data_IF_629632593259
#
_entry.id   IF_629632593259
#
_cell.length_a   1.000
_cell.length_b   1.000
_cell.length_c   1.000
_cell.angle_alpha   90.00
_cell.angle_beta   90.00
_cell.angle_gamma   90.00
#
_symmetry.space_group_name_H-M   'P 1'
#
loop_
_entity.id
_entity.type
_entity.pdbx_description
1 polymer ?
#
# COMPACT_ATOMS: atom_id res chain seq x y z
N UNK A 1 31.19 0.31 -9.10
CA UNK A 1 29.79 -0.21 -9.23
C UNK A 1 28.93 -1.29 -9.00
N UNK A 2 29.57 -2.51 -9.72
CA UNK A 2 29.39 -3.53 -10.14
C UNK A 2 29.18 -4.56 -8.32
N UNK A 3 30.31 -4.02 -7.34
CA UNK A 3 30.42 -4.77 -6.07
C UNK A 3 29.29 -4.67 -5.17
N UNK A 4 29.13 -3.40 -5.36
CA UNK A 4 28.07 -2.73 -4.30
C UNK A 4 26.64 -3.84 -4.98
N UNK A 5 26.56 -3.98 -6.13
CA UNK A 5 25.26 -4.36 -6.30
C UNK A 5 25.14 -6.29 -6.46
N UNK A 6 26.36 -6.55 -6.38
CA UNK A 6 26.62 -8.13 -5.73
C UNK A 6 26.11 -8.60 -4.62
N UNK A 7 26.32 -7.73 -3.38
CA UNK A 7 25.31 -7.90 -2.35
C UNK A 7 24.20 -7.52 -2.33
N UNK A 8 23.43 -6.69 -2.98
CA UNK A 8 21.84 -7.06 -2.59
C UNK A 8 21.67 -7.63 -3.65
N UNK A 9 20.48 -8.92 -3.32
CA UNK A 9 20.27 -9.71 -3.73
C UNK A 9 19.06 -9.47 -4.90
N UNK A 10 19.34 -10.10 -6.02
CA UNK A 10 18.31 -9.52 -7.13
C UNK A 10 17.43 -10.26 -6.88
N UNK A 11 16.44 -10.29 -5.23
CA UNK A 11 15.09 -10.78 -5.66
C UNK A 11 14.23 -9.26 -5.02
N UNK A 12 15.12 -7.98 -5.54
CA UNK A 12 14.01 -7.20 -5.38
C UNK A 12 13.07 -6.73 -7.16
N UNK A 13 12.70 -7.74 -7.01
CA UNK A 13 11.62 -7.83 -8.41
C UNK A 13 9.95 -7.42 -7.92
N UNK A 14 9.97 -7.30 -6.39
CA UNK A 14 9.20 -6.41 -5.59
C UNK A 14 8.26 -6.09 -6.26
N UNK A 15 8.39 -4.55 -7.44
CA UNK A 15 7.43 -3.63 -7.76
C UNK A 15 7.30 -4.21 -9.11
N UNK A 16 8.12 -5.00 -10.01
CA UNK A 16 7.81 -6.05 -11.00
C UNK A 16 7.03 -6.76 -11.11
N UNK A 17 6.45 -7.43 -10.26
CA UNK A 17 5.98 -9.28 -10.10
C UNK A 17 4.68 -8.02 -9.68
N UNK A 18 4.23 -6.75 -9.17
CA UNK A 18 2.91 -5.77 -8.70
C UNK A 18 2.43 -5.63 -10.40
N UNK A 19 1.33 -6.25 -10.81
CA UNK A 19 0.53 -5.92 -12.27
C UNK A 19 0.70 -4.39 -11.64
N UNK A 20 0.87 -3.54 -13.29
CA UNK A 20 0.33 -2.51 -13.28
C UNK A 20 -0.53 -1.88 -13.54
N UNK A 21 -1.56 -2.91 -13.69
CA UNK A 21 -2.94 -3.49 -13.56
C UNK A 21 -3.40 -3.74 -12.51
N UNK A 22 -3.67 -2.79 -10.89
CA UNK A 22 -4.75 -3.46 -10.22
C UNK A 22 -6.02 -3.46 -10.12
N UNK A 23 -6.33 -4.85 -10.64
CA UNK A 23 -7.93 -5.05 -10.85
C UNK A 23 -8.61 -5.28 -9.30
N UNK A 24 -8.46 -5.00 -8.28
CA UNK A 24 -8.64 -5.19 -6.91
C UNK A 24 -7.59 -5.09 -5.47
N UNK A 25 -8.24 -4.82 -4.73
CA UNK A 25 -7.15 -4.86 -3.21
C UNK A 25 -8.51 -5.47 -2.61
N UNK A 26 -7.75 -7.40 -2.41
CA UNK A 26 -8.21 -8.07 -1.56
C UNK A 26 -7.84 -7.93 0.01
N UNK A 27 -8.63 -7.73 1.20
CA UNK A 27 -8.30 -7.86 2.34
C UNK A 27 -9.26 -9.38 3.08
N UNK A 28 -8.34 -10.25 3.17
CA UNK A 28 -8.25 -11.38 3.68
C UNK A 28 -8.44 -11.26 5.36
N UNK A 29 -9.37 -11.75 6.12
CA UNK A 29 -9.48 -11.74 7.79
C UNK A 29 -10.11 -13.08 8.45
N UNK A 30 -9.89 -13.27 9.37
CA UNK A 30 -10.50 -14.59 9.66
C UNK A 30 -11.54 -14.02 10.02
N UNK A 31 -12.71 -15.36 9.84
CA UNK A 31 -14.19 -15.32 9.22
C UNK A 31 -14.97 -15.00 10.59
N UNK A 32 -13.88 -15.09 11.83
CA UNK A 32 -14.47 -15.00 12.98
C UNK A 32 -14.28 -13.33 13.47
N UNK A 33 -13.89 -12.31 12.92
CA UNK A 33 -13.41 -10.97 13.13
C UNK A 33 -14.96 -9.94 12.34
N UNK A 34 -15.33 -9.16 12.81
CA UNK A 34 -16.24 -8.70 11.92
C UNK A 34 -15.10 -7.32 11.12
N UNK A 35 -15.59 -7.78 9.83
CA UNK A 35 -15.50 -6.96 8.59
C UNK A 35 -15.69 -5.16 8.92
N UNK A 36 -16.19 -4.88 9.86
CA UNK A 36 -16.17 -3.25 10.30
C UNK A 36 -15.74 -3.26 11.29
N UNK A 37 -14.95 -3.90 11.59
CA UNK A 37 -13.51 -3.96 12.98
C UNK A 37 -12.83 -3.80 12.07
N UNK A 38 -12.29 -4.28 11.20
CA UNK A 38 -11.65 -4.79 9.89
C UNK A 38 -10.93 -2.96 8.98
N UNK A 39 -12.40 -3.01 8.56
CA UNK A 39 -12.01 -1.49 7.91
C UNK A 39 -11.99 -0.56 8.76
N UNK A 40 -12.42 -0.36 10.11
CA UNK A 40 -12.00 0.67 11.20
C UNK A 40 -10.51 1.00 11.32
N UNK A 41 -9.79 -0.61 11.73
CA UNK A 41 -8.52 -0.34 11.74
C UNK A 41 -7.44 0.06 10.51
N UNK A 42 -8.17 -0.80 9.20
CA UNK A 42 -7.46 -0.40 8.00
C UNK A 42 -7.53 1.26 7.25
N UNK A 43 -8.51 2.01 8.46
CA UNK A 43 -8.98 3.79 7.87
C UNK A 43 -7.99 4.51 8.97
N UNK A 44 -8.09 3.42 10.32
CA UNK A 44 -6.95 4.03 11.21
C UNK A 44 -5.73 4.41 10.67
N UNK A 45 -5.08 3.14 9.87
CA UNK A 45 -3.48 2.47 9.51
C UNK A 45 -3.62 3.79 8.24
N UNK A 46 -4.64 3.88 7.73
CA UNK A 46 -4.23 4.74 6.14
C UNK A 46 -4.42 6.06 6.97
N UNK A 47 -4.61 6.81 8.33
CA UNK A 47 -5.24 7.92 8.57
C UNK A 47 -3.59 8.29 9.26
N UNK A 48 -3.58 7.88 9.94
CA UNK A 48 -1.94 7.48 10.70
C UNK A 48 -0.71 7.99 9.99
N UNK A 49 -0.96 6.96 8.51
CA UNK A 49 0.23 7.31 7.75
C UNK A 49 0.22 8.39 7.06
N UNK A 50 -0.89 8.85 6.40
CA UNK A 50 -1.38 9.97 5.87
C UNK A 50 -0.15 11.00 6.72
N UNK A 51 -0.22 10.96 7.97
CA UNK A 51 0.14 12.64 9.30
C UNK A 51 1.12 12.13 8.75
N UNK A 52 1.97 11.12 9.26
CA UNK A 52 3.50 10.33 9.38
C UNK A 52 4.24 11.08 8.07
N UNK A 53 3.37 10.58 6.76
CA UNK A 53 4.14 11.26 5.50
C UNK A 53 3.89 12.20 5.34
N UNK A 54 2.99 13.34 5.50
CA UNK A 54 2.58 14.89 5.22
C UNK A 54 3.74 15.70 6.08
N UNK A 55 3.98 14.83 7.18
CA UNK A 55 5.26 15.71 8.01
C UNK A 55 6.38 15.55 7.61
N UNK A 56 6.64 14.11 6.83
CA UNK A 56 8.32 14.17 6.42
C UNK A 56 8.14 14.67 5.17
N UNK A 57 7.10 14.69 4.42
CA UNK A 57 7.37 15.52 3.29
C UNK A 57 7.62 16.84 3.12
N UNK A 58 6.59 17.49 3.84
CA UNK A 58 6.76 19.29 4.20
C UNK A 58 8.29 19.62 4.62
N UNK A 59 9.09 18.82 6.12
CA UNK A 59 10.16 18.86 6.25
C UNK A 59 11.19 18.63 5.37
N UNK A 60 11.27 17.76 4.45
CA UNK A 60 11.86 17.35 3.59
C UNK A 60 12.15 18.47 2.39
N UNK A 61 10.62 19.06 1.64
CA UNK A 61 10.23 19.71 1.22
C UNK A 61 10.97 21.16 1.40
N UNK A 62 11.01 21.36 2.68
CA UNK A 62 11.84 22.76 3.53
C UNK A 62 13.10 22.99 3.57
N UNK A 63 13.54 21.69 3.28
CA UNK A 63 15.05 21.30 3.01
C UNK A 63 15.88 21.49 1.84
N UNK A 64 14.85 20.86 0.45
CA UNK A 64 14.94 21.47 -0.78
C UNK A 64 15.69 22.62 -1.09
N UNK A 65 15.48 23.75 -1.01
CA UNK A 65 15.93 25.12 -1.07
C UNK A 65 17.27 25.29 -0.59
N UNK A 66 17.30 24.68 0.38
CA UNK A 66 18.57 25.06 1.13
C UNK A 66 19.62 24.11 0.44
N UNK A 67 18.98 23.09 -0.10
CA UNK A 67 20.14 21.90 -0.89
C UNK A 67 20.59 22.35 -2.30
N UNK A 68 19.57 22.98 -2.68
CA UNK A 68 20.08 23.53 -3.68
C UNK A 68 20.93 24.31 -4.22
N UNK A 69 21.37 25.13 -3.02
CA UNK A 69 23.06 26.24 -2.95
C UNK A 69 23.84 25.31 -3.07
N UNK A 70 23.80 24.09 -2.62
CA UNK A 70 24.79 22.76 -2.80
C UNK A 70 25.45 22.65 -3.77
N UNK A 71 23.95 22.31 -4.59
CA UNK A 71 24.25 21.57 -5.79
C UNK A 71 25.43 22.40 -7.04
N UNK A 72 25.14 24.14 -6.47
CA UNK A 72 26.01 25.01 -7.06
C UNK A 72 27.32 24.84 -7.73
N UNK A 73 28.00 23.92 -6.49
CA UNK A 73 29.09 23.23 -5.81
C UNK A 73 29.97 22.58 -6.64
N UNK A 74 31.19 22.42 -7.06
CA UNK A 74 31.64 21.10 -7.61
C UNK A 74 31.64 19.98 -6.41
N UNK A 75 31.23 20.16 -5.57
CA UNK A 75 31.51 18.63 -4.69
C UNK A 75 30.67 17.63 -5.37
N UNK A 76 30.32 16.73 -5.07
CA UNK A 76 29.55 15.31 -5.27
C UNK A 76 28.28 15.57 -4.60
N UNK A 77 27.22 15.86 -5.48
CA UNK A 77 25.57 17.05 -5.46
C UNK A 77 24.63 14.83 -4.90
N UNK A 78 25.43 14.64 -4.67
CA UNK A 78 24.92 13.16 -3.91
C UNK A 78 23.82 13.67 -2.61
N UNK A 79 24.30 14.46 -2.15
CA UNK A 79 23.10 14.99 -0.74
C UNK A 79 22.09 15.55 -1.20
N UNK A 80 21.84 16.33 -2.29
CA UNK A 80 20.87 16.53 -3.02
C UNK A 80 19.74 15.69 -3.71
N UNK A 81 20.67 14.90 -4.45
CA UNK A 81 19.93 13.51 -5.01
C UNK A 81 18.93 12.74 -3.77
N UNK A 82 20.28 12.51 -3.36
CA UNK A 82 19.78 11.95 -1.65
C UNK A 82 17.95 12.56 -1.05
N UNK A 83 18.12 13.80 -0.88
CA UNK A 83 17.05 14.61 -0.38
C UNK A 83 15.71 14.85 -1.27
N UNK A 84 16.12 14.60 -2.64
CA UNK A 84 14.90 14.34 -3.72
C UNK A 84 14.48 13.12 -3.98
N UNK A 85 15.32 11.85 -3.55
CA UNK A 85 14.66 10.66 -3.81
C UNK A 85 14.08 10.63 -2.16
N UNK A 86 14.37 10.82 -1.34
CA UNK A 86 14.13 10.97 -0.09
C UNK A 86 12.61 11.75 0.06
N UNK A 87 12.43 12.76 -0.68
CA UNK A 87 10.81 13.66 -0.94
C UNK A 87 10.06 12.78 -1.79
N UNK A 88 10.70 11.96 -2.88
CA UNK A 88 9.76 11.54 -3.61
C UNK A 88 9.43 10.68 -2.87
N UNK A 89 10.07 9.84 -2.07
CA UNK A 89 9.97 7.98 -1.41
C UNK A 89 8.29 8.56 -0.35
N UNK A 90 8.57 9.72 0.17
CA UNK A 90 7.22 10.38 1.29
C UNK A 90 6.36 10.69 0.46
N UNK A 91 6.00 11.47 -0.56
CA UNK A 91 5.02 11.84 -1.50
C UNK A 91 4.59 10.54 -2.17
N UNK A 92 5.62 9.40 -2.29
CA UNK A 92 4.77 8.41 -3.09
C UNK A 92 3.79 7.11 -1.86
N UNK A 93 4.09 7.45 -0.88
CA UNK A 93 3.91 6.34 0.61
C UNK A 93 2.99 7.56 1.01
N UNK A 94 2.53 8.54 0.98
CA UNK A 94 1.37 10.07 1.13
C UNK A 94 0.49 9.47 -0.12
N UNK A 95 0.51 9.19 -1.23
CA UNK A 95 -0.54 8.83 -2.51
C UNK A 95 -1.18 7.51 -2.21
N UNK A 96 0.10 6.44 -1.80
CA UNK A 96 -0.34 5.27 -1.31
C UNK A 96 -1.74 5.36 0.14
N UNK A 97 -1.06 6.02 0.96
CA UNK A 97 -2.07 6.13 1.79
C UNK A 97 -3.44 6.85 1.72
N UNK A 98 -3.17 7.69 1.15
CA UNK A 98 -4.54 8.31 0.49
C UNK A 98 -5.28 7.59 -0.10
N UNK A 99 -4.90 7.04 -1.20
CA UNK A 99 -6.09 5.38 -2.23
C UNK A 99 -6.30 4.77 -1.08
N UNK A 100 -5.46 4.01 -0.29
CA UNK A 100 -6.02 3.31 0.61
C UNK A 100 -7.36 4.06 1.60
N UNK A 101 -7.37 5.28 2.23
CA UNK A 101 -8.56 6.27 2.91
C UNK A 101 -9.56 5.97 1.84
N UNK A 102 -9.34 6.46 0.75
CA UNK A 102 -10.57 6.62 -0.34
C UNK A 102 -11.32 5.09 -0.64
N UNK A 103 -10.36 4.19 -0.77
CA UNK A 103 -11.10 3.01 -0.96
C UNK A 103 -11.68 2.15 0.45
N UNK A 104 -11.12 2.57 1.74
CA UNK A 104 -12.21 2.52 2.95
C UNK A 104 -13.10 2.96 2.86
N UNK A 105 -13.54 4.19 2.26
CA UNK A 105 -14.60 5.18 2.37
C UNK A 105 -15.61 4.95 1.31
N UNK A 106 -15.55 4.95 -0.30
CA UNK A 106 -16.07 4.57 -1.06
C UNK A 106 -16.66 3.08 -1.28
N UNK A 107 -16.57 2.36 -0.42
CA UNK A 107 -17.03 1.02 -0.52
C UNK A 107 -18.91 1.07 -0.40
N UNK A 108 -19.48 1.63 -0.71
CA UNK A 108 -21.09 1.90 -0.53
C UNK A 108 -21.73 2.54 -1.99
N UNK A 109 -21.07 3.02 -3.22
CA UNK A 109 -21.54 3.63 -4.06
C UNK A 109 -21.56 2.88 -5.47
N UNK A 110 -22.48 2.19 -6.14
CA UNK A 110 -22.30 1.38 -7.20
C UNK A 110 -21.45 1.66 -8.02
N UNK A 111 -21.70 -0.47 -7.92
CA UNK A 111 -21.12 -1.04 -9.23
C UNK A 111 -22.25 -1.98 -10.03
N UNK A 112 -23.39 -1.85 -9.88
CA UNK A 112 -24.10 -3.35 -10.57
C UNK A 112 -24.51 -2.53 -12.09
N UNK A 113 -24.87 -1.30 -11.48
CA UNK A 113 -26.25 -0.88 -12.79
C UNK A 113 -25.24 0.07 -13.73
N UNK A 114 -24.33 0.01 -14.81
CA UNK A 114 -23.89 0.14 -16.07
C UNK A 114 -23.01 -0.84 -16.77
N UNK A 115 -23.15 -2.14 -17.00
CA UNK A 115 -22.89 -2.75 -18.10
C UNK A 115 -23.97 -3.88 -19.15
N UNK A 116 -25.24 -3.15 -19.01
CA UNK A 116 -26.30 -3.60 -19.74
C UNK A 116 -27.29 -3.07 -19.74
N UNK A 117 -27.37 -2.32 -20.94
CA UNK A 117 -28.61 -1.76 -21.69
C UNK A 117 -28.06 -0.49 -22.36
N UNK A 118 -28.49 0.00 -24.30
CA UNK A 118 -28.87 1.31 -24.62
C UNK A 118 -27.90 1.62 -25.99
N UNK A 119 -28.03 0.88 -26.61
CA UNK A 119 -27.97 2.11 -28.33
C UNK A 119 -28.32 3.34 -27.97
N UNK A 120 -27.95 4.46 -28.32
CA UNK A 120 -28.60 5.44 -28.89
C UNK A 120 -27.55 6.62 -28.68
N UNK A 121 -27.33 7.18 -30.28
CA UNK A 121 -26.86 8.54 -30.84
C UNK A 121 -26.99 10.05 -29.54
N UNK A 122 -25.78 10.47 -28.93
CA UNK A 122 -25.95 11.83 -29.57
C UNK A 122 -24.54 12.49 -29.02
N UNK A 123 -24.11 13.47 -29.65
CA UNK A 123 -23.15 14.43 -30.01
C UNK A 123 -23.18 15.20 -28.65
N UNK A 124 -22.17 15.71 -27.87
CA UNK A 124 -21.34 17.01 -27.43
C UNK A 124 -20.24 17.52 -26.52
N UNK A 125 -19.24 17.62 -27.04
CA UNK A 125 -17.94 18.08 -25.86
C UNK A 125 -18.17 18.10 -24.07
N UNK A 126 -18.06 17.50 -23.64
CA UNK A 126 -17.27 17.71 -22.19
C UNK A 126 -15.76 16.62 -22.51
N UNK A 127 -15.00 17.81 -21.42
CA UNK A 127 -13.39 17.27 -21.03
C UNK A 127 -13.71 16.65 -20.51
N UNK A 128 -13.43 14.46 -20.54
CA UNK A 128 -13.62 13.80 -19.86
C UNK A 128 -12.55 14.17 -19.06
N UNK A 129 -13.17 14.69 -17.53
CA UNK A 129 -11.70 14.21 -16.00
C UNK A 129 -12.52 12.79 -15.98
N UNK A 130 -11.19 12.04 -16.58
CA UNK A 130 -10.90 10.68 -16.80
C UNK A 130 -10.92 9.81 -15.78
N UNK A 131 -12.02 9.61 -14.64
CA UNK A 131 -12.48 9.08 -13.73
C UNK A 131 -12.24 7.77 -13.68
N UNK A 132 -10.72 7.86 -12.92
CA UNK A 132 -9.56 6.42 -12.31
C UNK A 132 -10.37 5.76 -11.77
N UNK A 133 -10.72 4.17 -12.51
CA UNK A 133 -11.46 3.48 -12.47
C UNK A 133 -10.66 2.47 -11.23
N UNK A 134 -10.94 3.77 -9.79
CA UNK A 134 -9.93 2.68 -8.97
C UNK A 134 -10.55 1.80 -8.23
N UNK A 135 -9.39 0.51 -7.73
CA UNK A 135 -9.71 -0.92 -8.19
C UNK A 135 -10.72 -1.04 -6.80
N UNK A 136 -11.80 -2.07 -6.36
CA UNK A 136 -12.49 -2.44 -5.72
C UNK A 136 -11.66 -2.63 -4.28
N UNK A 137 -12.02 -2.49 -2.95
CA UNK A 137 -11.55 -3.26 -1.60
C UNK A 137 -12.50 -4.11 -1.52
N UNK A 138 -12.33 -5.27 -1.90
CA UNK A 138 -13.08 -6.75 -1.73
C UNK A 138 -12.02 -7.38 0.21
N UNK A 139 -13.82 -7.05 1.13
CA UNK A 139 -13.17 -7.68 2.05
C UNK A 139 -13.33 -9.38 2.32
N UNK A 140 -12.68 -10.18 2.17
CA UNK A 140 -12.95 -11.85 2.19
C UNK A 140 -12.78 -12.34 3.51
N UNK A 141 -13.49 -12.66 3.84
CA UNK A 141 -13.75 -14.03 5.01
C UNK A 141 -12.80 -15.08 4.62
N UNK A 142 -11.66 -15.59 5.81
CA UNK A 142 -11.58 -16.73 5.22
C UNK A 142 -11.20 -17.75 6.39
N UNK A 143 -11.83 -18.90 6.16
CA UNK A 143 -11.94 -20.11 7.31
C UNK A 143 -10.60 -20.93 7.45
N UNK A 144 -9.91 -20.81 6.58
CA UNK A 144 -8.67 -21.11 6.42
C UNK A 144 -7.63 -20.68 7.60
N UNK A 145 -7.83 -19.49 6.92
CA UNK A 145 -6.73 -18.52 7.59
C UNK A 145 -7.11 -18.45 9.19
N UNK A 146 -8.50 -18.63 10.02
CA UNK A 146 -8.75 -19.00 11.00
C UNK A 146 -8.57 -19.91 11.52
N UNK A 147 -9.15 -20.99 10.97
CA UNK A 147 -8.37 -22.69 11.45
C UNK A 147 -6.58 -23.00 11.74
N UNK A 148 -5.83 -22.22 10.97
CA UNK A 148 -4.55 -22.09 11.00
C UNK A 148 -4.68 -21.16 12.64
N UNK A 149 -4.63 -20.31 12.79
CA UNK A 149 -5.07 -19.31 14.01
C UNK A 149 -5.59 -20.06 15.32
N UNK A 150 -6.57 -20.52 14.82
CA UNK A 150 -6.90 -20.96 16.27
C UNK A 150 -6.44 -22.77 16.55
N UNK A 151 -5.12 -23.16 15.50
CA UNK A 151 -4.20 -24.47 15.85
C UNK A 151 -3.08 -23.70 16.71
N UNK A 152 -3.08 -22.15 16.82
CA UNK A 152 -1.40 -22.03 17.05
C UNK A 152 -1.85 -20.80 18.05
N UNK A 153 -3.00 -20.50 18.39
CA UNK A 153 -2.82 -19.32 19.83
C UNK A 153 -2.94 -20.51 21.39
N UNK A 154 -1.87 -19.07 21.87
CA UNK A 154 -1.33 -19.58 23.18
C UNK A 154 -1.70 -17.70 23.70
N UNK A 155 -2.03 -17.71 25.15
CA UNK A 155 -1.65 -16.69 26.19
C UNK A 155 -1.29 -15.86 25.68
N UNK A 156 -0.06 -15.83 25.15
CA UNK A 156 1.36 -14.80 24.59
C UNK A 156 1.13 -14.48 23.25
N UNK A 157 0.50 -14.65 22.33
CA UNK A 157 0.17 -14.58 21.31
C UNK A 157 0.29 -15.55 20.19
N UNK A 158 0.54 -15.14 18.62
CA UNK A 158 0.46 -16.02 17.67
C UNK A 158 1.87 -16.64 17.60
N UNK A 159 2.15 -18.31 17.73
CA UNK A 159 3.42 -18.80 17.68
C UNK A 159 4.46 -18.46 15.99
N UNK A 160 5.54 -18.20 16.47
CA UNK A 160 6.06 -17.87 15.00
C UNK A 160 5.93 -19.02 13.79
N UNK A 161 5.85 -20.14 14.32
CA UNK A 161 5.82 -21.27 13.23
C UNK A 161 4.34 -21.41 12.79
N UNK A 162 3.37 -20.93 12.98
CA UNK A 162 2.03 -20.69 12.65
C UNK A 162 2.42 -19.51 11.55
N UNK A 163 2.60 -18.87 12.45
CA UNK A 163 3.03 -17.40 11.08
C UNK A 163 3.77 -17.91 9.92
N UNK A 164 4.83 -18.68 10.28
CA UNK A 164 5.46 -19.45 8.87
C UNK A 164 4.69 -20.24 8.32
N UNK A 165 3.89 -20.82 8.56
CA UNK A 165 2.70 -21.60 7.68
C UNK A 165 1.87 -20.53 6.92
N UNK A 166 1.12 -19.99 7.92
CA UNK A 166 0.71 -19.13 7.28
C UNK A 166 0.85 -17.87 6.03
N UNK A 167 2.30 -17.86 6.05
CA UNK A 167 3.12 -17.29 5.04
C UNK A 167 3.31 -17.90 3.77
N UNK A 168 3.23 -19.55 4.37
CA UNK A 168 3.48 -20.23 3.34
C UNK A 168 2.05 -20.49 2.55
N UNK A 169 1.23 -20.93 2.83
CA UNK A 169 -0.30 -20.82 2.51
C UNK A 169 -0.94 -19.63 1.79
N UNK A 170 -0.18 -18.51 1.69
CA UNK A 170 -0.62 -17.04 1.42
C UNK A 170 0.39 -16.83 0.65
N UNK A 171 1.62 -17.39 0.17
CA UNK A 171 2.53 -16.68 -0.35
C UNK A 171 3.29 -15.64 0.05
N UNK A 172 3.29 -15.14 1.26
CA UNK A 172 3.65 -14.25 1.86
C UNK A 172 5.34 -13.91 2.58
N UNK A 173 6.31 -12.99 2.38
CA UNK A 173 7.32 -12.46 2.88
C UNK A 173 6.94 -12.73 4.56
N UNK A 174 7.82 -14.13 5.35
CA UNK A 174 7.60 -14.36 6.48
C UNK A 174 8.42 -13.46 7.50
N UNK A 175 9.77 -12.54 6.80
CA UNK A 175 10.24 -11.72 7.46
C UNK A 175 9.66 -10.31 7.53
N UNK A 176 9.01 -10.06 6.72
CA UNK A 176 8.15 -8.72 6.53
C UNK A 176 7.05 -8.99 7.96
N UNK A 177 6.08 -10.07 7.63
CA UNK A 177 5.20 -10.21 8.79
C UNK A 177 5.57 -10.05 9.83
N UNK A 178 6.81 -10.61 10.10
CA UNK A 178 6.94 -10.80 11.48
C UNK A 178 7.41 -9.63 12.41
N UNK A 179 8.01 -8.42 11.19
CA UNK A 179 7.94 -7.16 11.80
C UNK A 179 6.76 -6.51 12.24
N UNK A 180 5.61 -7.31 11.84
CA UNK A 180 4.26 -6.40 12.08
C UNK A 180 3.51 -7.51 13.96
N UNK A 181 4.61 -8.31 13.99
CA UNK A 181 4.00 -9.06 15.04
C UNK A 181 3.88 -7.89 16.30
N UNK A 182 4.16 -7.27 16.78
CA UNK A 182 4.65 -6.63 18.17
C UNK A 182 4.25 -5.36 17.59
N UNK A 183 3.16 -4.85 17.04
CA UNK A 183 2.53 -3.97 16.54
C UNK A 183 1.38 -3.71 17.36
#
# INVERSE_FOLDING_TARGET
GLWLLSHVKPSETFLKSISKEVRGIEVIYPASLNARLVRRRLRHIAMSGEIIHKKYLYGSAALLPATTVFMVLPLPNIPFFWLLYRTYSHWRALQGSRMLLQLVSDDSINWVENKQGGDENRDDSQHGNQKMIEPPLVLRPCKELEELIRRGSTDDGLKQCVLTNICQSFELNSVEVLKYQKL
#
